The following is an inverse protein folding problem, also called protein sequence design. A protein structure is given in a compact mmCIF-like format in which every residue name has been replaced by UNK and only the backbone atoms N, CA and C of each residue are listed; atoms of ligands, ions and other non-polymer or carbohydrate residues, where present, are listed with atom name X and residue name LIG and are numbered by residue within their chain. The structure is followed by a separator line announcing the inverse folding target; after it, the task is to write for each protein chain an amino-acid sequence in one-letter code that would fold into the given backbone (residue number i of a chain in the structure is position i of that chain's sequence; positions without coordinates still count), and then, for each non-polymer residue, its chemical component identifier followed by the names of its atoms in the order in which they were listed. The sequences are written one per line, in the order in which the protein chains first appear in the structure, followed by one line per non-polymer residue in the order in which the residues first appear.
data_IF_049227390933
#
_entry.id   IF_049227390933
#
_cell.length_a   1.000
_cell.length_b   1.000
_cell.length_c   1.000
_cell.angle_alpha   90.00
_cell.angle_beta   90.00
_cell.angle_gamma   90.00
#
_symmetry.space_group_name_H-M   'P 1'
#
loop_
_entity.id
_entity.type
_entity.pdbx_description
1 polymer ?
#
# COMPACT_ATOMS: atom_id res chain seq x y z
N UNK A 1 -4.27 -0.04 18.17
CA UNK A 1 -3.05 0.31 18.48
C UNK A 1 -2.51 2.17 18.24
N UNK A 2 -2.65 2.76 17.05
CA UNK A 2 -2.46 4.03 17.18
C UNK A 2 -3.35 5.26 18.61
N UNK A 3 -4.57 4.90 18.06
CA UNK A 3 -5.77 5.46 19.01
C UNK A 3 -5.49 5.29 20.48
N UNK A 4 -4.84 3.92 21.18
CA UNK A 4 -4.76 3.88 22.85
C UNK A 4 -3.42 4.01 22.87
N UNK A 5 -2.65 3.78 22.14
CA UNK A 5 -0.98 3.78 22.60
C UNK A 5 -0.57 5.00 22.36
N UNK A 6 -0.20 5.89 21.22
CA UNK A 6 -0.04 6.82 20.58
C UNK A 6 0.60 8.43 21.64
N UNK A 7 -0.02 8.42 22.58
CA UNK A 7 0.79 9.08 23.49
C UNK A 7 1.61 8.36 24.59
N UNK A 8 1.32 7.81 24.99
CA UNK A 8 1.85 6.84 26.62
C UNK A 8 3.19 6.37 25.46
N UNK A 9 3.28 5.62 24.54
CA UNK A 9 4.51 5.84 23.56
C UNK A 9 5.55 6.79 23.07
N UNK A 10 4.95 8.11 23.42
CA UNK A 10 5.69 9.07 23.18
C UNK A 10 5.95 9.87 24.65
N UNK A 11 5.45 9.74 25.50
CA UNK A 11 5.51 9.70 26.89
C UNK A 11 7.35 9.07 26.91
N UNK A 12 6.74 7.69 26.70
CA UNK A 12 8.23 6.48 27.05
C UNK A 12 9.03 6.56 26.18
N UNK A 13 9.16 7.88 24.55
CA UNK A 13 10.46 7.68 23.70
C UNK A 13 10.04 5.74 23.18
N UNK A 14 9.28 5.24 23.27
CA UNK A 14 8.64 3.97 22.55
C UNK A 14 8.38 4.04 21.27
N UNK A 15 9.12 3.53 20.19
CA UNK A 15 8.77 3.22 19.02
C UNK A 15 7.77 2.07 18.75
N UNK A 16 6.38 2.50 17.91
CA UNK A 16 5.55 1.15 17.44
C UNK A 16 5.33 1.56 15.81
N UNK A 17 5.97 0.66 14.91
CA UNK A 17 6.03 0.72 13.78
C UNK A 17 5.23 -0.40 12.87
N UNK A 18 3.96 0.07 12.72
CA UNK A 18 2.51 -0.93 12.08
C UNK A 18 3.05 -0.72 11.11
N UNK A 19 2.44 -2.41 10.55
CA UNK A 19 2.48 -2.95 8.71
C UNK A 19 3.81 -3.02 8.37
N UNK A 20 5.17 -3.29 8.69
CA UNK A 20 5.94 -3.34 8.45
C UNK A 20 6.51 -4.63 7.49
N UNK A 21 5.31 -5.18 6.74
CA UNK A 21 5.07 -6.10 5.84
C UNK A 21 5.17 -5.71 4.35
N UNK A 22 5.09 -6.82 3.60
CA UNK A 22 4.97 -6.74 2.13
C UNK A 22 3.63 -5.73 1.73
N UNK A 23 2.34 -5.91 2.81
CA UNK A 23 1.37 -5.17 1.99
C UNK A 23 0.82 -4.07 2.59
N UNK A 24 2.02 -3.32 2.52
CA UNK A 24 2.35 -2.04 3.36
C UNK A 24 3.76 -1.11 3.16
N UNK A 25 4.85 -1.80 3.18
CA UNK A 25 5.77 -1.04 2.78
C UNK A 25 6.21 -0.88 1.55
N UNK A 26 6.35 -1.77 0.72
CA UNK A 26 6.67 -1.34 -0.94
C UNK A 26 5.41 -0.17 -1.13
N UNK A 27 4.30 -0.34 -0.75
CA UNK A 27 3.52 1.34 -1.33
C UNK A 27 3.66 1.99 -0.46
N UNK A 28 3.94 2.12 0.37
CA UNK A 28 3.79 3.64 1.38
C UNK A 28 5.55 4.13 1.32
N UNK A 29 6.55 3.36 2.02
CA UNK A 29 7.84 3.75 1.13
C UNK A 29 8.08 3.90 -0.50
N UNK A 30 7.10 3.39 -1.06
CA UNK A 30 7.20 3.46 -2.61
C UNK A 30 6.80 4.98 -3.31
N UNK A 31 5.24 5.65 -1.64
CA UNK A 31 5.09 6.92 -2.20
C UNK A 31 5.81 7.69 -1.89
N UNK A 32 6.98 7.58 -0.88
CA UNK A 32 8.42 8.58 0.12
C UNK A 32 9.27 8.54 -1.03
N UNK A 33 9.68 7.92 -1.71
CA UNK A 33 10.47 7.21 -2.67
C UNK A 33 10.16 8.02 -3.70
N UNK A 34 9.06 7.76 -4.25
CA UNK A 34 8.64 8.56 -5.57
C UNK A 34 8.94 10.31 -5.21
N UNK A 35 8.25 10.78 -4.22
CA UNK A 35 8.31 12.17 -3.43
C UNK A 35 9.86 12.48 -3.40
N UNK A 36 10.36 11.84 -2.96
CA UNK A 36 12.20 12.07 -3.07
C UNK A 36 12.69 12.27 -4.44
N UNK A 37 12.23 11.46 -5.04
CA UNK A 37 12.58 11.73 -6.96
C UNK A 37 11.44 12.56 -7.65
N UNK A 38 10.62 13.32 -7.21
CA UNK A 38 9.61 14.45 -7.43
C UNK A 38 10.37 15.64 -7.62
N UNK A 39 10.51 16.31 -8.54
CA UNK A 39 10.87 17.69 -8.32
C UNK A 39 10.09 18.85 -8.53
N UNK A 40 9.42 19.11 -7.54
CA UNK A 40 8.54 20.04 -7.36
C UNK A 40 7.49 19.47 -6.39
N UNK A 41 6.58 19.21 -6.57
CA UNK A 41 4.98 18.97 -5.59
C UNK A 41 4.32 18.24 -6.27
N UNK A 42 4.38 16.74 -5.76
CA UNK A 42 3.41 15.45 -5.80
C UNK A 42 2.13 15.60 -5.27
N UNK A 43 1.34 15.86 -6.30
CA UNK A 43 -0.12 15.95 -5.83
C UNK A 43 -0.46 14.47 -5.52
N UNK A 44 -0.39 13.62 -6.43
CA UNK A 44 -1.31 12.35 -6.25
C UNK A 44 -0.45 11.58 -7.28
N UNK A 45 -0.91 10.35 -6.28
CA UNK A 45 -0.36 8.70 -7.04
C UNK A 45 -0.97 7.60 -7.26
N UNK A 46 -1.14 7.26 -8.39
CA UNK A 46 -2.18 5.53 -8.62
C UNK A 46 -1.03 4.72 -8.58
N UNK A 47 -1.32 3.68 -7.34
CA UNK A 47 -0.68 2.25 -7.51
C UNK A 47 -0.97 1.51 -8.30
N UNK A 48 -0.49 0.10 -8.80
CA UNK A 48 -0.81 -0.91 -8.90
C UNK A 48 -0.08 -1.90 -8.89
N UNK A 49 -0.44 -2.76 -8.03
CA UNK A 49 -0.19 -4.05 -7.45
C UNK A 49 -0.23 -5.37 -8.47
N UNK A 50 1.08 -5.85 -8.45
CA UNK A 50 0.82 -7.29 -9.40
C UNK A 50 1.63 -8.03 -8.80
N UNK A 51 1.46 -9.42 -9.19
CA UNK A 51 1.76 -10.79 -8.70
C UNK A 51 1.80 -11.67 -9.74
N UNK A 52 2.76 -12.38 -9.68
CA UNK A 52 2.93 -13.55 -11.29
C UNK A 52 3.59 -14.54 -10.45
N UNK A 53 3.48 -15.72 -11.21
CA UNK A 53 5.04 -16.89 -11.41
C UNK A 53 5.09 -16.98 -12.39
N UNK A 54 6.63 -16.94 -12.58
CA UNK A 54 7.44 -17.41 -13.44
C UNK A 54 7.74 -18.77 -14.09
N UNK A 55 7.73 -18.91 -15.27
CA UNK A 55 7.51 -19.83 -16.05
C UNK A 55 6.18 -20.49 -16.07
N UNK A 56 6.08 -22.00 -15.81
CA UNK A 56 4.41 -22.20 -16.11
C UNK A 56 3.60 -22.75 -14.12
N UNK A 57 2.88 -22.32 -14.65
CA UNK A 57 2.10 -22.60 -13.30
C UNK A 57 2.19 -24.06 -12.11
N UNK A 58 2.83 -23.72 -11.36
CA UNK A 58 3.12 -24.81 -10.24
C UNK A 58 1.24 -24.72 -9.75
N UNK A 59 1.24 -26.35 -9.08
CA UNK A 59 -0.14 -26.30 -8.17
C UNK A 59 -0.28 -25.78 -6.90
N UNK A 60 -0.78 -26.14 -6.51
CA UNK A 60 -1.40 -25.76 -4.96
C UNK A 60 -1.23 -24.24 -4.89
N UNK A 61 -1.78 -23.72 -3.55
CA UNK A 61 -2.25 -22.56 -3.11
C UNK A 61 -0.98 -21.34 -3.53
N UNK A 62 -1.78 -20.46 -3.65
CA UNK A 62 -0.54 -19.07 -3.49
C UNK A 62 -0.68 -18.19 -2.47
N UNK A 63 -1.66 -18.31 -1.99
CA UNK A 63 -1.82 -17.45 -0.46
C UNK A 63 -1.75 -18.40 0.65
N UNK A 64 -1.53 -18.17 1.68
CA UNK A 64 -2.29 -18.77 3.19
C UNK A 64 -2.97 -18.23 3.53
N UNK A 65 -3.10 -19.39 4.89
CA UNK A 65 -4.59 -19.18 5.49
C UNK A 65 -4.66 -17.53 6.29
N UNK A 66 -3.40 -17.31 6.50
CA UNK A 66 -3.66 -16.10 7.18
C UNK A 66 -3.97 -14.65 6.96
N UNK A 67 -3.44 -14.54 5.67
CA UNK A 67 -4.19 -13.88 4.75
C UNK A 67 -6.02 -13.70 4.25
N UNK A 68 -6.56 -14.83 4.22
CA UNK A 68 -7.58 -15.60 3.96
C UNK A 68 -8.44 -15.24 5.42
N UNK A 69 -8.12 -15.63 6.69
CA UNK A 69 -8.23 -15.48 7.90
C UNK A 69 -9.21 -13.57 8.03
N UNK A 70 -7.60 -12.97 7.73
CA UNK A 70 -7.21 -11.55 7.91
C UNK A 70 -8.56 -10.68 7.08
N UNK A 71 -8.68 -11.12 6.05
CA UNK A 71 -9.42 -10.62 4.91
C UNK A 71 -11.17 -11.05 5.61
N UNK A 72 -11.44 -12.41 5.83
CA UNK A 72 -12.81 -12.46 6.65
C UNK A 72 -12.68 -11.12 7.27
N UNK A 73 -12.09 -11.25 8.45
CA UNK A 73 -12.37 -10.21 9.60
C UNK A 73 -12.14 -8.85 9.51
N UNK A 74 -11.35 -8.70 8.42
CA UNK A 74 -11.33 -7.62 8.06
C UNK A 74 -12.44 -6.88 7.28
N UNK A 75 -13.28 -7.56 6.60
CA UNK A 75 -14.61 -7.07 6.57
C UNK A 75 -15.90 -7.22 7.29
N UNK A 76 -15.81 -8.42 8.46
CA UNK A 76 -16.48 -8.86 9.00
C UNK A 76 -16.88 -6.80 9.65
N UNK A 77 -15.55 -6.57 10.34
CA UNK A 77 -15.46 -5.36 10.94
C UNK A 77 -15.12 -4.02 10.77
N UNK A 78 -15.41 -3.79 8.85
CA UNK A 78 -15.28 -2.78 8.44
C UNK A 78 -15.76 -1.61 8.86
N UNK A 79 -17.37 -2.07 9.16
CA UNK A 79 -18.34 -0.73 9.78
C UNK A 79 -17.73 -0.40 11.43
N UNK A 80 -16.64 -0.97 12.15
CA UNK A 80 -16.06 -0.34 13.26
C UNK A 80 -14.88 1.05 12.49
N UNK A 81 -14.21 0.72 11.40
CA UNK A 81 -13.11 1.71 11.20
C UNK A 81 -13.57 3.14 11.08
N UNK A 82 -14.79 3.39 10.94
CA UNK A 82 -15.62 4.73 10.75
C UNK A 82 -15.16 5.50 12.11
N UNK A 83 -15.69 4.77 13.12
CA UNK A 83 -16.05 5.79 14.36
C UNK A 83 -14.58 5.34 15.15
N UNK A 84 -13.76 4.52 14.44
CA UNK A 84 -11.85 4.43 14.87
C UNK A 84 -11.49 5.65 14.50
N UNK A 85 -11.57 5.44 12.80
CA UNK A 85 -10.94 6.64 12.78
C UNK A 85 -11.41 8.79 12.63
N UNK A 86 -12.44 8.78 13.23
CA UNK A 86 -13.21 9.80 14.03
C UNK A 86 -12.22 10.09 14.88
N UNK A 87 -12.32 9.37 15.99
CA UNK A 87 -11.72 9.17 17.28
C UNK A 87 -10.43 9.48 17.02
N UNK A 88 -9.78 9.05 16.14
CA UNK A 88 -8.02 9.04 16.12
C UNK A 88 -8.19 10.26 14.96
N UNK A 89 -8.82 10.81 14.55
CA UNK A 89 -8.33 11.99 13.41
C UNK A 89 -9.80 12.93 13.78
N UNK A 90 -10.43 13.94 14.96
CA UNK A 90 -10.85 15.10 14.85
C UNK A 90 -11.20 15.74 13.71
N UNK A 91 -10.02 16.62 13.75
CA UNK A 91 -9.55 17.59 12.79
C UNK A 91 -9.22 17.08 11.36
N UNK A 92 -10.52 17.26 10.03
CA UNK A 92 -9.96 17.35 9.07
C UNK A 92 -9.12 17.66 8.37
N UNK A 93 -8.38 17.15 7.45
CA UNK A 93 -7.16 17.56 6.42
C UNK A 93 -7.94 18.78 5.44
N UNK A 94 -7.35 19.45 5.35
CA UNK A 94 -7.43 20.81 4.07
C UNK A 94 -8.02 20.14 2.91
N UNK A 95 -8.83 20.34 2.04
CA UNK A 95 -9.35 19.66 0.80
C UNK A 95 -8.14 20.00 -0.62
N UNK A 96 -7.27 19.20 -0.54
CA UNK A 96 -5.96 19.53 -1.81
C UNK A 96 -6.83 19.49 -3.12
N UNK A 97 -6.40 19.82 -3.95
CA UNK A 97 -7.00 20.07 -5.08
C UNK A 97 -5.91 19.95 -6.73
N UNK A 98 -5.82 19.44 -7.86
CA UNK A 98 -7.08 18.96 -8.25
C UNK A 98 -7.30 17.45 -7.08
N UNK A 99 -8.38 16.83 -7.17
CA UNK A 99 -8.84 15.78 -6.94
C UNK A 99 -8.57 14.57 -7.51
N UNK A 100 -7.79 13.68 -6.58
CA UNK A 100 -7.54 12.46 -7.62
C UNK A 100 -8.71 11.59 -7.67
N UNK A 101 -9.21 11.20 -9.20
CA UNK A 101 -10.65 10.60 -9.43
C UNK A 101 -10.67 8.62 -9.05
N UNK A 102 -11.04 8.72 -8.00
CA UNK A 102 -11.22 7.12 -7.91
C UNK A 102 -11.89 6.62 -8.99
N UNK A 103 -11.62 5.13 -9.33
CA UNK A 103 -11.88 4.04 -10.40
C UNK A 103 -12.36 3.41 -9.75
N UNK A 104 -13.86 2.94 -9.67
CA UNK A 104 -14.73 2.49 -9.01
C UNK A 104 -14.95 0.85 -9.76
N UNK A 105 -14.67 0.85 -10.41
CA UNK A 105 -14.99 -0.31 -11.32
C UNK A 105 -13.57 -1.01 -12.33
N UNK A 106 -13.51 -2.30 -12.44
CA UNK A 106 -12.69 -2.64 -13.47
C UNK A 106 -12.12 -2.20 -14.56
N UNK A 107 -10.80 -1.40 -14.78
CA UNK A 107 -10.05 -0.80 -16.07
C UNK A 107 -9.40 -0.86 -16.85
N UNK A 108 -8.71 -0.76 -17.88
CA UNK A 108 -6.93 -0.96 -18.52
C UNK A 108 -6.72 0.60 -17.78
N UNK A 109 -5.31 0.00 -17.78
CA UNK A 109 -4.27 1.42 -17.72
C UNK A 109 -2.67 0.76 -18.55
N UNK A 110 -2.28 2.01 -19.00
CA UNK A 110 -1.42 1.97 -20.07
C UNK A 110 -0.39 1.53 -19.19
N UNK A 111 -0.07 1.63 -18.24
CA UNK A 111 1.10 1.20 -17.12
C UNK A 111 1.00 -0.27 -16.80
N UNK A 112 -0.07 -1.06 -17.24
CA UNK A 112 0.61 -2.47 -16.45
C UNK A 112 -0.53 -3.38 -17.59
N UNK A 113 -0.23 -4.53 -17.73
CA UNK A 113 -0.69 -5.68 -18.59
C UNK A 113 -1.77 -6.39 -17.73
N UNK A 114 -3.09 -6.20 -17.97
CA UNK A 114 -4.17 -6.37 -16.94
C UNK A 114 -5.58 -5.60 -16.92
N UNK A 115 -6.09 -6.25 -16.04
CA UNK A 115 -7.40 -5.13 -15.86
C UNK A 115 -7.13 -4.65 -14.18
N UNK A 116 -7.05 -3.43 -14.30
CA UNK A 116 -6.81 -2.64 -12.45
C UNK A 116 -8.05 -3.10 -12.14
N UNK A 117 -7.97 -3.25 -10.89
CA UNK A 117 -9.38 -4.00 -9.73
C UNK A 117 -8.82 -3.00 -8.57
N UNK A 118 -10.01 -2.23 -7.95
CA UNK A 118 -9.85 -1.35 -6.83
C UNK A 118 -9.27 -2.39 -5.78
N UNK A 119 -8.39 -1.96 -5.22
CA UNK A 119 -7.72 -2.60 -3.77
C UNK A 119 -8.26 -2.05 -2.27
N UNK A 120 -9.09 -3.17 -1.89
CA UNK A 120 -9.51 -2.77 -0.70
C UNK A 120 -8.59 -3.60 0.57
N UNK A 121 -7.44 -3.41 0.37
CA UNK A 121 -6.22 -3.51 1.48
C UNK A 121 -5.96 -2.46 2.07
N UNK A 122 -4.88 -2.65 2.92
CA UNK A 122 -4.26 -1.37 3.59
C UNK A 122 -4.00 -0.45 3.41
N UNK A 123 -3.31 -0.87 2.06
CA UNK A 123 -2.35 0.20 1.83
C UNK A 123 -2.75 2.10 1.77
N UNK A 124 -4.00 1.63 1.20
CA UNK A 124 -3.95 3.64 1.10
C UNK A 124 -4.84 4.16 2.31
N UNK A 125 -4.70 3.23 3.48
CA UNK A 125 -5.01 3.61 4.76
C UNK A 125 -4.08 4.47 5.41
N UNK A 126 -2.91 3.03 4.87
CA UNK A 126 -1.36 3.18 5.45
C UNK A 126 -0.59 4.82 5.18
N UNK A 127 -0.99 4.91 3.55
CA UNK A 127 0.02 5.66 2.94
C UNK A 127 -0.93 7.28 3.54
N UNK A 128 -2.47 7.25 3.31
CA UNK A 128 -3.23 8.29 4.13
C UNK A 128 -2.50 8.53 5.62
N UNK A 129 -2.13 7.80 6.20
CA UNK A 129 -1.33 8.32 7.73
C UNK A 129 -0.22 8.76 7.59
N UNK A 130 0.66 8.29 6.85
CA UNK A 130 2.00 8.84 6.44
C UNK A 130 1.67 10.03 5.94
N UNK A 131 0.95 10.35 5.15
CA UNK A 131 0.74 11.56 4.21
C UNK A 131 0.08 12.70 5.48
N UNK A 132 -0.74 12.23 6.63
CA UNK A 132 -1.04 13.13 7.74
C UNK A 132 -0.20 13.28 8.41
N UNK A 133 0.98 12.58 8.86
CA UNK A 133 1.61 12.53 9.61
C UNK A 133 2.94 13.83 9.05
N UNK A 134 3.22 13.63 7.93
CA UNK A 134 4.50 14.62 7.06
C UNK A 134 3.33 16.28 7.14
N UNK A 135 2.02 16.29 6.92
CA UNK A 135 1.18 17.40 6.89
C UNK A 135 1.60 17.91 8.43
N UNK A 136 0.96 17.18 9.36
CA UNK A 136 0.93 17.91 11.22
C UNK A 136 2.46 17.79 11.45
N UNK A 137 3.10 17.39 11.25
CA UNK A 137 4.56 17.82 11.61
C UNK A 137 5.86 18.34 10.65
N UNK A 138 5.51 18.30 9.67
CA UNK A 138 6.62 18.79 8.52
C UNK A 138 5.92 19.59 7.65
N UNK A 139 4.65 19.84 7.83
CA UNK A 139 4.36 21.00 6.98
C UNK A 139 3.71 20.85 5.44
N UNK A 140 3.97 19.52 5.08
CA UNK A 140 3.56 18.75 3.79
C UNK A 140 2.45 18.72 3.19
N UNK A 141 2.55 19.47 2.07
CA UNK A 141 1.19 18.98 1.44
C UNK A 141 0.89 17.52 1.28
N UNK A 142 -0.25 16.89 1.81
CA UNK A 142 -0.15 15.54 1.34
C UNK A 142 -0.33 14.89 0.45
N UNK A 143 -0.31 13.67 -0.11
CA UNK A 143 -0.19 13.28 -1.34
C UNK A 143 -1.49 12.76 -1.64
N UNK A 144 -2.39 12.45 -2.48
CA UNK A 144 -3.77 11.46 -2.82
C UNK A 144 -3.25 10.89 -3.38
N UNK A 145 -3.90 9.53 -2.71
CA UNK A 145 -3.79 8.20 -3.12
C UNK A 145 -4.98 7.05 -3.49
N UNK A 146 -4.87 6.89 -4.54
CA UNK A 146 -5.64 5.43 -4.99
C UNK A 146 -4.96 4.08 -5.55
N UNK A 147 -5.21 2.86 -4.90
CA UNK A 147 -4.91 1.57 -4.96
C UNK A 147 -5.46 0.50 -5.88
N UNK A 148 -4.72 -0.14 -6.78
CA UNK A 148 -5.22 -0.94 -7.56
C UNK A 148 -4.77 -2.23 -7.41
N UNK A 149 -5.17 -3.75 -8.00
CA UNK A 149 -4.48 -4.93 -8.28
C UNK A 149 -4.36 -5.04 -9.55
N UNK A 150 -3.87 -6.02 -9.94
CA UNK A 150 -3.95 -6.16 -11.33
C UNK A 150 -4.32 -8.03 -11.90
N UNK A 151 -5.34 -7.84 -12.46
CA UNK A 151 -5.68 -8.96 -12.81
C UNK A 151 -5.70 -9.46 -14.21
N UNK A 152 -4.54 -10.22 -14.81
CA UNK A 152 -4.42 -10.67 -16.09
C UNK A 152 -5.23 -10.95 -16.77
N UNK A 153 -6.42 -12.19 -16.87
CA UNK A 153 -7.21 -12.45 -17.36
C UNK A 153 -8.36 -12.33 -17.07
N UNK A 154 -9.31 -11.95 -18.33
CA UNK A 154 -10.67 -11.90 -18.15
C UNK A 154 -11.35 -12.81 -17.31
N UNK A 155 -11.20 -14.00 -17.59
CA UNK A 155 -11.61 -15.18 -16.83
C UNK A 155 -11.15 -15.48 -15.27
N UNK A 156 -10.33 -14.97 -14.89
CA UNK A 156 -9.99 -14.57 -13.52
C UNK A 156 -10.42 -13.49 -13.13
N UNK A 157 -10.81 -12.51 -13.77
CA UNK A 157 -11.69 -11.00 -13.35
C UNK A 157 -12.92 -11.37 -13.00
N UNK A 158 -13.52 -12.21 -14.06
CA UNK A 158 -14.86 -12.91 -13.74
C UNK A 158 -15.01 -14.22 -12.49
N UNK A 159 -14.20 -14.99 -12.23
CA UNK A 159 -14.21 -15.71 -11.46
C UNK A 159 -13.43 -14.67 -9.92
N UNK A 160 -12.86 -13.72 -9.86
CA UNK A 160 -12.70 -13.09 -8.69
C UNK A 160 -14.08 -12.41 -8.43
N UNK A 161 -15.00 -11.78 -9.42
CA UNK A 161 -16.17 -10.88 -9.25
C UNK A 161 -17.40 -11.87 -8.72
N UNK A 162 -17.42 -13.18 -9.26
CA UNK A 162 -18.02 -14.24 -8.15
C UNK A 162 -17.52 -14.74 -7.11
N UNK A 163 -16.30 -15.10 -7.06
CA UNK A 163 -16.26 -15.74 -5.13
C UNK A 163 -15.87 -14.36 -4.45
N UNK A 164 -15.59 -13.20 -4.95
CA UNK A 164 -15.52 -11.46 -4.18
C UNK A 164 -17.11 -11.21 -3.32
N UNK A 165 -17.98 -11.81 -4.45
CA UNK A 165 -19.41 -11.41 -4.47
C UNK A 165 -20.03 -12.65 -2.74
N UNK A 166 -19.52 -13.65 -3.28
CA UNK A 166 -20.28 -15.10 -2.32
C UNK A 166 -19.43 -14.65 -0.93
N UNK A 167 -17.83 -13.90 -0.48
CA UNK A 167 -17.24 -13.89 0.24
C UNK A 167 -17.89 -12.62 0.59
N UNK A 168 -18.29 -11.82 0.36
CA UNK A 168 -18.62 -10.41 1.01
C UNK A 168 -19.90 -10.86 1.45
N UNK A 169 -20.50 -11.61 1.05
CA UNK A 169 -21.96 -12.29 1.88
C UNK A 169 -21.68 -13.06 2.99
N UNK A 170 -20.91 -14.23 2.42
CA UNK A 170 -20.83 -14.87 3.94
C UNK A 170 -20.04 -14.40 5.10
N UNK A 171 -19.44 -13.49 4.63
CA UNK A 171 -17.82 -12.60 6.00
C UNK A 171 -18.96 -11.69 7.02
N UNK A 172 -20.41 -11.37 6.60
CA UNK A 172 -21.38 -10.75 7.21
C UNK A 172 -22.02 -10.93 8.49
N UNK A 173 -21.89 -12.56 8.61
CA UNK A 173 -22.89 -13.09 9.49
C UNK A 173 -21.78 -14.15 10.19
N UNK A 174 -21.89 -14.92 11.50
CA UNK A 174 -21.26 -15.47 12.03
C UNK A 174 -21.12 -17.11 11.31
N UNK A 175 -22.01 -17.76 10.87
CA UNK A 175 -21.72 -18.69 10.21
C UNK A 175 -20.96 -19.02 8.52
N UNK A 176 -21.56 -18.06 8.41
CA UNK A 176 -20.67 -17.84 6.85
C UNK A 176 -19.47 -17.48 6.80
N UNK A 177 -18.98 -16.44 7.96
CA UNK A 177 -17.96 -16.58 8.53
C UNK A 177 -16.96 -17.88 9.00
N UNK A 178 -17.50 -18.59 9.94
CA UNK A 178 -17.25 -20.07 10.02
C UNK A 178 -16.83 -20.92 9.21
N UNK A 179 -18.10 -20.84 7.85
CA UNK A 179 -17.59 -21.62 6.49
C UNK A 179 -16.29 -21.04 5.79
N UNK A 180 -15.84 -19.97 5.61
CA UNK A 180 -15.28 -19.10 4.65
C UNK A 180 -13.82 -19.82 5.53
N UNK A 181 -13.98 -19.55 6.66
CA UNK A 181 -12.79 -20.19 7.88
C UNK A 181 -12.48 -21.48 7.65
N UNK A 182 -13.01 -22.44 8.04
CA UNK A 182 -13.19 -23.62 7.57
C UNK A 182 -12.49 -24.55 6.51
N UNK A 183 -13.04 -23.71 5.23
CA UNK A 183 -12.90 -24.36 3.69
C UNK A 183 -12.14 -23.14 3.20
N UNK A 184 -11.37 -22.31 3.28
CA UNK A 184 -10.75 -21.35 2.30
C UNK A 184 -10.50 -22.02 0.90
N UNK A 185 -10.18 -23.04 0.42
CA UNK A 185 -9.83 -23.83 -0.86
C UNK A 185 -11.27 -23.72 -1.51
N UNK A 186 -12.09 -23.97 -1.14
CA UNK A 186 -13.27 -24.32 -1.52
C UNK A 186 -14.23 -22.99 -1.95
N UNK A 187 -13.80 -21.77 -0.88
CA UNK A 187 -14.66 -20.02 -1.18
C UNK A 187 -13.62 -19.44 -1.86
N UNK A 188 -12.11 -19.79 -1.90
CA UNK A 188 -11.50 -19.58 -2.97
C UNK A 188 -10.78 -19.98 -4.21
N UNK A 189 -11.41 -21.14 -4.98
CA UNK A 189 -10.54 -21.90 -6.23
C UNK A 189 -9.74 -22.09 -6.14
N UNK A 190 -8.90 -22.86 -4.58
CA UNK A 190 -7.94 -23.00 -4.33
C UNK A 190 -6.73 -22.37 -4.14
N UNK A 191 -6.66 -21.03 -4.32
CA UNK A 191 -5.83 -19.51 -4.14
C UNK A 191 -5.04 -19.71 -3.09
N UNK A 192 -6.03 -19.96 -2.01
CA UNK A 192 -6.09 -19.81 -0.77
C UNK A 192 -6.17 -20.97 0.17
N UNK A 193 -4.97 -21.32 1.23
CA UNK A 193 -5.46 -23.03 1.75
C UNK A 193 -4.73 -23.14 3.16
N UNK A 194 -5.25 -23.94 3.67
CA UNK A 194 -4.03 -24.36 5.21
C UNK A 194 -2.49 -24.58 4.79
N UNK A 195 -2.60 -25.49 3.99
CA UNK A 195 -1.35 -25.91 3.10
C UNK A 195 -0.27 -24.32 2.53
N UNK A 196 0.54 -24.58 3.02
CA UNK A 196 1.52 -23.74 2.32
C UNK A 196 1.87 -23.98 0.84
N UNK A 197 2.12 -22.79 0.03
CA UNK A 197 2.68 -22.61 -1.35
C UNK A 197 4.05 -23.42 -1.16
N UNK A 198 4.37 -24.48 -2.38
CA UNK A 198 5.52 -25.43 -2.65
C UNK A 198 6.79 -24.26 -2.57
N UNK A 199 7.91 -24.79 -1.86
CA UNK A 199 9.06 -24.23 -2.28
C UNK A 199 9.29 -23.96 -4.01
N UNK A 200 9.07 -24.22 -4.64
CA UNK A 200 8.90 -24.15 -6.29
C UNK A 200 8.11 -23.11 -6.78
N UNK A 201 6.85 -23.33 -5.81
CA UNK A 201 5.93 -21.98 -6.40
C UNK A 201 6.85 -20.23 -5.47
N UNK A 202 7.09 -20.94 -4.19
CA UNK A 202 8.01 -19.16 -3.78
C UNK A 202 9.01 -18.63 -4.43
N UNK A 203 9.62 -19.98 -5.32
CA UNK A 203 10.69 -19.27 -5.74
C UNK A 203 10.40 -18.74 -7.50
N UNK A 204 9.41 -18.87 -7.91
CA UNK A 204 8.84 -18.30 -9.07
C UNK A 204 7.67 -17.46 -8.72
N UNK A 205 7.51 -17.40 -7.74
CA UNK A 205 6.84 -15.76 -7.04
C UNK A 205 7.75 -14.42 -6.90
N UNK A 206 6.72 -13.89 -7.66
CA UNK A 206 7.34 -12.35 -7.82
C UNK A 206 6.20 -10.92 -7.69
N UNK A 207 6.08 -10.40 -7.11
CA UNK A 207 5.20 -9.15 -7.21
C UNK A 207 6.08 -7.42 -7.70
N UNK A 208 5.30 -6.82 -8.09
CA UNK A 208 5.53 -5.45 -7.96
C UNK A 208 4.39 -4.32 -7.82
N UNK A 209 5.08 -3.15 -7.19
CA UNK A 209 4.20 -1.92 -6.97
C UNK A 209 4.48 -1.06 -8.49
N UNK A 210 3.51 -0.63 -9.11
CA UNK A 210 3.83 0.49 -9.62
C UNK A 210 2.99 1.65 -9.30
N UNK A 211 3.83 2.64 -9.25
CA UNK A 211 3.16 3.84 -8.22
C UNK A 211 3.91 5.55 -9.25
N UNK A 212 2.48 5.63 -10.28
CA UNK A 212 2.83 6.53 -11.17
C UNK A 212 2.05 8.23 -10.30
N UNK A 213 3.00 8.74 -10.24
CA UNK A 213 2.73 10.10 -9.61
C UNK A 213 2.64 11.26 -10.23
N UNK A 214 1.67 12.57 -10.56
CA UNK A 214 1.41 13.60 -11.10
C UNK A 214 1.54 15.05 -10.10
N UNK A 215 2.15 15.29 -10.56
CA UNK A 215 2.30 16.89 -9.69
C UNK A 215 2.90 18.04 -10.27
N UNK A 216 3.25 19.40 -9.90
CA UNK A 216 3.80 20.63 -10.54
C UNK A 216 5.54 20.44 -10.12
N UNK A 217 6.02 21.03 -11.27
CA UNK A 217 7.73 21.63 -11.07
C UNK A 217 7.83 22.10 -10.19
N UNK A 218 6.84 23.29 -10.00
CA UNK A 218 7.01 24.62 -9.04
C UNK A 218 6.42 23.78 -7.67
N UNK A 219 6.83 24.44 -6.46
CA UNK A 219 6.47 23.87 -5.00
C UNK A 219 6.43 25.40 -4.29
N UNK A 220 5.18 25.52 -4.11
CA UNK A 220 4.49 26.88 -3.03
C UNK A 220 5.07 26.82 -2.06
N UNK A 221 5.04 28.11 -1.31
CA UNK A 221 5.46 28.12 0.19
C UNK A 221 5.17 27.52 1.14
N UNK A 222 3.65 27.25 1.05
CA UNK A 222 2.55 26.72 1.79
C UNK A 222 2.25 25.61 1.90
N UNK A 223 2.32 24.21 2.57
CA UNK A 223 1.49 23.49 2.07
C UNK A 223 -0.24 23.28 1.76
N UNK A 224 -0.83 24.46 2.13
CA UNK A 224 -1.92 24.73 2.27
C UNK A 224 -2.54 25.62 0.67
N UNK A 225 -1.13 26.57 0.20
CA UNK A 225 -1.73 27.32 -1.17
C UNK A 225 -2.19 25.97 -2.07
N UNK A 226 -3.04 26.77 -2.88
CA UNK A 226 -4.15 26.00 -4.39
C UNK A 226 -3.04 26.40 -5.24
N UNK A 227 -2.78 25.49 -5.87
CA UNK A 227 -2.35 25.86 -7.65
C UNK A 227 -3.25 25.73 -8.38
N UNK A 228 -3.31 26.94 -9.27
CA UNK A 228 -3.91 27.25 -10.55
C UNK A 228 -3.88 26.93 -11.68
N UNK A 229 -2.73 26.33 -11.58
CA UNK A 229 -2.16 25.28 -13.39
C UNK A 229 -2.70 24.01 -13.09
N UNK A 230 -3.22 22.89 -14.07
CA UNK A 230 -3.13 21.97 -14.16
C UNK A 230 -1.91 21.31 -13.87
N UNK A 231 -1.60 20.09 -13.45
CA UNK A 231 -0.19 19.29 -13.07
C UNK A 231 0.45 18.96 -14.55
N UNK A 232 1.78 19.22 -14.14
CA UNK A 232 2.46 19.65 -15.34
C UNK A 232 3.47 18.44 -15.77
N UNK A 233 3.70 17.84 -14.63
CA UNK A 233 5.12 16.55 -14.13
C UNK A 233 4.32 15.44 -14.27
N UNK A 234 4.26 13.94 -14.61
CA UNK A 234 3.93 13.19 -14.29
C UNK A 234 5.86 11.85 -13.37
N UNK A 235 5.82 11.35 -12.81
CA UNK A 235 7.01 10.26 -12.21
C UNK A 235 6.74 8.75 -11.78
N UNK A 236 7.24 8.27 -12.57
CA UNK A 236 6.33 6.72 -12.67
C UNK A 236 8.21 5.48 -11.90
N UNK A 237 7.29 5.20 -10.73
CA UNK A 237 8.85 4.34 -9.93
C UNK A 237 7.56 3.06 -10.05
N UNK A 238 9.04 1.83 -9.76
CA UNK A 238 8.10 0.72 -9.46
C UNK A 238 9.36 0.18 -8.06
N UNK A 239 8.35 -0.68 -7.18
CA UNK A 239 8.88 -1.33 -6.39
C UNK A 239 8.62 -2.94 -6.55
N UNK A 240 9.58 -3.75 -6.36
CA UNK A 240 9.74 -4.94 -7.02
C UNK A 240 10.15 -5.94 -6.25
N UNK A 241 9.82 -7.39 -6.08
CA UNK A 241 10.36 -8.44 -5.53
C UNK A 241 9.89 -9.91 -5.77
N UNK A 242 10.78 -10.57 -5.06
CA UNK A 242 10.35 -11.63 -5.21
C UNK A 242 9.97 -12.56 -4.16
N UNK A 243 8.89 -13.68 -3.70
CA UNK A 243 8.77 -13.88 -2.66
C UNK A 243 7.65 -13.54 -1.91
N UNK A 244 6.62 -12.97 -2.32
CA UNK A 244 6.41 -11.89 -1.47
C UNK A 244 5.46 -11.99 -0.14
N UNK A 245 4.62 -12.64 -0.02
CA UNK A 245 4.16 -13.07 1.26
C UNK A 245 5.51 -13.71 2.78
N UNK A 246 6.46 -14.00 2.37
CA UNK A 246 7.55 -14.88 3.03
C UNK A 246 8.71 -14.41 2.89
N UNK A 247 9.34 -14.44 2.21
CA UNK A 247 10.56 -13.98 1.60
C UNK A 247 10.77 -12.48 1.80
N UNK A 248 10.11 -11.81 0.58
CA UNK A 248 10.21 -10.14 0.79
C UNK A 248 9.55 -9.65 2.54
N UNK A 249 8.43 -10.33 2.80
CA UNK A 249 7.78 -9.70 3.89
C UNK A 249 8.66 -10.18 5.01
N UNK A 250 9.23 -11.18 5.33
CA UNK A 250 10.54 -11.25 6.49
C UNK A 250 11.72 -10.27 6.43
N UNK A 251 12.18 -10.30 4.80
CA UNK A 251 13.37 -9.13 5.02
C UNK A 251 12.73 -7.56 5.28
N UNK A 252 11.74 -7.34 4.77
CA UNK A 252 11.17 -5.82 5.47
C UNK A 252 10.59 -6.01 6.41
N UNK A 253 10.45 -6.79 7.58
CA UNK A 253 10.19 -7.18 8.86
C UNK A 253 11.92 -6.77 9.94
N UNK A 254 12.65 -7.56 9.06
CA UNK A 254 13.90 -7.84 10.19
C UNK A 254 14.57 -6.54 9.78
N UNK A 255 14.51 -6.13 8.55
CA UNK A 255 15.24 -4.81 8.33
C UNK A 255 14.78 -3.37 8.84
N UNK A 256 12.94 -3.26 9.19
CA UNK A 256 12.88 -2.01 9.88
C UNK A 256 12.88 -2.40 11.13
N UNK A 257 12.86 -3.43 11.99
CA UNK A 257 13.63 -3.81 13.13
C UNK A 257 15.22 -3.36 13.29
N UNK A 258 15.77 -3.39 12.60
CA UNK A 258 17.16 -2.73 12.56
C UNK A 258 17.46 -1.62 12.23
N UNK A 259 16.89 -1.28 11.31
CA UNK A 259 16.65 0.55 10.88
C UNK A 259 16.42 1.18 12.60
N UNK A 260 15.16 0.16 12.67
CA UNK A 260 14.78 1.29 14.41
C UNK A 260 15.69 0.93 15.33
N UNK A 261 16.30 -0.11 15.36
CA UNK A 261 17.42 0.02 16.49
C UNK A 261 18.96 0.78 16.03
N UNK A 262 19.23 1.11 14.90
CA UNK A 262 20.42 1.39 14.18
C UNK A 262 20.42 2.73 13.77
N UNK A 263 19.42 3.63 13.72
CA UNK A 263 19.02 4.90 13.03
C UNK A 263 18.09 5.52 13.86
N UNK A 264 17.96 5.29 15.47
CA UNK A 264 17.32 6.39 16.26
C UNK A 264 16.90 7.74 16.07
N UNK A 265 18.39 8.38 15.62
CA UNK A 265 18.49 9.58 14.73
C UNK A 265 17.57 10.32 14.10
N UNK A 266 17.38 9.28 13.39
CA UNK A 266 16.71 9.76 11.43
C UNK A 266 15.45 9.15 12.05
N UNK A 267 14.57 8.34 13.24
CA UNK A 267 13.37 8.40 13.51
C UNK A 267 12.34 9.94 13.95
N UNK A 268 11.15 9.74 13.77
CA UNK A 268 10.55 10.70 14.33
C UNK A 268 11.32 11.07 15.90
N UNK A 269 10.89 12.42 16.05
CA UNK A 269 11.27 12.90 17.57
C UNK A 269 10.09 12.50 18.58
N UNK A 270 10.38 11.80 19.38
CA UNK A 270 9.84 11.95 20.86
C UNK A 270 8.85 10.20 21.03
N UNK A 271 9.20 9.32 20.26
CA UNK A 271 8.61 8.13 20.37
C UNK A 271 7.27 8.09 19.86
N UNK A 272 6.09 7.11 19.51
CA UNK A 272 4.75 7.25 19.53
C UNK A 272 4.63 6.26 18.47
N UNK A 273 3.14 5.63 17.75
CA UNK A 273 2.59 5.04 17.05
C UNK A 273 2.78 5.81 15.52
N UNK A 274 3.70 4.63 14.47
CA UNK A 274 3.87 5.55 13.49
C UNK A 274 3.10 4.58 12.17
N UNK A 275 3.04 4.84 11.36
CA UNK A 275 3.22 4.16 9.51
C UNK A 275 4.29 4.21 9.10
N UNK A 276 5.20 3.30 8.29
CA UNK A 276 6.26 2.80 7.64
C UNK A 276 6.75 4.27 7.03
N UNK A 277 5.76 4.68 5.80
CA UNK A 277 6.16 5.60 5.21
C UNK A 277 6.67 6.96 5.88
N UNK A 278 5.63 7.45 7.06
CA UNK A 278 6.47 8.53 7.61
C UNK A 278 7.84 8.09 9.13
N UNK A 279 7.59 6.86 9.76
CA UNK A 279 9.02 6.63 10.11
C UNK A 279 9.62 6.29 9.65
N UNK A 280 10.31 5.52 8.35
CA UNK A 280 11.53 5.44 7.76
C UNK A 280 12.15 6.63 7.16
N UNK A 281 11.05 7.48 6.68
CA UNK A 281 11.09 8.56 5.84
C UNK A 281 12.77 8.84 5.60
N UNK A 282 13.30 9.16 6.58
CA UNK A 282 14.92 9.47 6.46
C UNK A 282 15.81 8.47 6.93
N UNK A 283 15.49 7.45 7.24
CA UNK A 283 16.35 6.40 7.40
C UNK A 283 16.91 5.37 5.93
N UNK A 284 17.78 4.59 5.97
CA UNK A 284 18.24 3.68 4.82
C UNK A 284 17.60 2.78 4.59
N UNK A 285 16.37 2.58 5.08
CA UNK A 285 15.02 1.58 5.03
C UNK A 285 14.71 1.10 3.51
N UNK A 286 15.29 2.23 2.66
CA UNK A 286 14.83 1.62 1.33
C UNK A 286 15.96 1.31 0.61
N UNK A 287 16.94 2.03 1.16
CA UNK A 287 18.76 1.33 0.48
C UNK A 287 18.79 -0.27 0.85
N UNK A 288 18.33 -0.18 2.27
CA UNK A 288 18.80 -1.67 2.68
C UNK A 288 18.22 -2.47 1.84
N UNK A 289 16.61 -2.02 1.85
CA UNK A 289 15.61 -2.95 1.18
C UNK A 289 15.93 -3.51 -0.27
N UNK A 290 16.61 -2.25 -1.10
CA UNK A 290 16.94 -2.44 -2.20
C UNK A 290 18.12 -3.52 -2.52
N UNK A 291 19.11 -3.51 -1.59
CA UNK A 291 20.19 -4.13 -1.18
C UNK A 291 19.77 -5.46 -1.02
N UNK A 292 18.97 -5.89 -0.66
CA UNK A 292 18.35 -6.84 -0.06
C UNK A 292 16.72 -8.01 -1.14
N UNK A 293 16.81 -6.99 -2.75
CA UNK A 293 15.78 -7.65 -3.11
C UNK A 293 14.13 -7.45 -3.35
N UNK A 294 14.22 -5.96 -2.61
CA UNK A 294 12.95 -5.63 -2.82
C UNK A 294 13.71 -4.18 -3.47
N UNK A 295 13.45 -4.54 -5.08
CA UNK A 295 14.34 -3.13 -5.49
C UNK A 295 13.31 -1.75 -5.68
N UNK A 296 13.43 -0.73 -5.23
CA UNK A 296 12.65 0.67 -5.64
C UNK A 296 13.81 1.38 -7.17
N UNK A 297 12.64 1.58 -8.08
CA UNK A 297 13.55 2.02 -9.33
C UNK A 297 12.62 3.17 -9.75
N UNK A 298 13.13 4.03 -10.25
CA UNK A 298 12.30 4.94 -11.45
C UNK A 298 12.75 4.94 -12.55
N UNK A 299 11.07 4.43 -13.22
CA UNK A 299 11.12 4.05 -14.55
C UNK A 299 11.06 5.06 -15.68
N UNK A 300 10.38 6.10 -15.14
CA UNK A 300 10.45 7.24 -16.65
C UNK A 300 10.11 8.39 -15.38
N UNK A 301 10.48 9.61 -16.14
CA UNK A 301 10.27 11.08 -15.85
C UNK A 301 9.72 11.24 -17.07
N UNK A 302 8.15 11.92 -17.32
CA UNK A 302 8.15 13.02 -18.41
C UNK A 302 7.07 14.34 -17.65
N UNK A 303 7.69 15.24 -18.59
CA UNK A 303 6.57 16.75 -18.36
C UNK A 303 5.06 16.24 -19.05
N UNK A 304 3.88 16.61 -18.23
CA UNK A 304 2.81 16.59 -18.88
C UNK A 304 2.68 17.73 -19.81
N UNK A 305 2.66 17.63 -20.89
CA UNK A 305 2.03 18.47 -21.62
C UNK A 305 0.75 19.19 -21.30
N UNK A 306 1.00 20.35 -20.86
CA UNK A 306 -0.41 21.72 -20.57
C UNK A 306 -0.53 21.74 -22.44
N UNK A 307 -1.97 20.86 -22.61
CA UNK A 307 -2.68 20.54 -23.85
C UNK A 307 -2.87 22.62 -23.81
N UNK A 308 -2.12 22.99 -24.44
CA UNK A 308 -2.31 24.66 -24.68
C UNK A 308 -3.01 24.68 -25.85
N UNK A 309 -4.12 24.95 -26.31
CA UNK A 309 -5.18 25.51 -27.31
C UNK A 309 -6.37 24.55 -27.55
#
# INVERSE_FOLDING_TARGET
MQLKYHSAAQEKGVYIVSACGLDSIPCDLGVVFLQQNFTGTLNSVVTYLDFWEEGEPTPGPAINYGTWESAVYGLAYAKELGSLRRQLFPTRLPSFKPKLEAKKFPHKSSLVAGWSVPFLGSDRSIVKRSQRCFYEKDSKRPVQIETYFVIKSFLYLLMFAIFGTIFSFLARFKYGRSLLLKYPEKFSGGLFSHEQPSEEKLKKSWFSVTLYGEGWKESLPDANDEYTTPVDRAVCVKVKGRNPAYGSTCVCLVLSAITLITETDKMPPGGGVYPPGFAFAKTSLADQLNENGVTFEVVFEKDLHLSKY
#
